data_IF_646629831802
#
_entry.id   IF_646629831802
#
_cell.length_a   1.000
_cell.length_b   1.000
_cell.length_c   1.000
_cell.angle_alpha   90.00
_cell.angle_beta   90.00
_cell.angle_gamma   90.00
#
_symmetry.space_group_name_H-M   'P 1'
#
loop_
_entity.id
_entity.type
_entity.pdbx_description
1 polymer ?
#
# COMPACT_ATOMS: atom_id res chain seq x y z
N UNK A 1 17.70 -2.68 -15.28
CA UNK A 1 18.12 -4.12 -16.09
C UNK A 1 18.96 -5.62 -16.37
N UNK A 2 20.05 -4.60 -16.14
CA UNK A 2 21.50 -5.48 -16.25
C UNK A 2 21.94 -5.83 -14.62
N UNK A 3 20.93 -5.74 -13.87
CA UNK A 3 21.73 -6.21 -12.03
C UNK A 3 21.13 -7.02 -11.56
N UNK A 4 20.15 -7.82 -12.07
CA UNK A 4 19.47 -8.69 -11.50
C UNK A 4 20.08 -10.07 -11.91
N UNK A 5 20.21 -10.09 -13.80
CA UNK A 5 20.77 -11.71 -14.15
C UNK A 5 22.12 -12.27 -13.38
N UNK A 6 22.92 -11.59 -12.62
CA UNK A 6 24.28 -12.19 -11.98
C UNK A 6 24.36 -12.79 -10.84
N UNK A 7 22.92 -12.34 -10.36
CA UNK A 7 22.74 -12.45 -8.80
C UNK A 7 22.36 -14.12 -8.56
N UNK A 8 21.36 -14.58 -9.45
CA UNK A 8 20.85 -15.61 -9.40
C UNK A 8 21.36 -16.85 -10.40
N UNK A 9 22.71 -16.95 -10.63
CA UNK A 9 23.24 -18.36 -11.27
C UNK A 9 23.20 -18.85 -9.96
N UNK A 10 22.45 -19.84 -10.21
CA UNK A 10 22.32 -21.65 -9.61
C UNK A 10 23.39 -22.46 -9.54
N UNK A 11 23.27 -23.46 -8.70
CA UNK A 11 24.25 -24.01 -8.14
C UNK A 11 23.97 -25.44 -8.92
N UNK A 12 25.03 -25.99 -9.33
CA UNK A 12 25.45 -27.60 -9.79
C UNK A 12 25.58 -28.30 -8.95
N UNK A 13 24.09 -28.59 -8.23
CA UNK A 13 23.96 -29.84 -7.93
C UNK A 13 23.65 -31.26 -7.54
N UNK A 14 24.33 -32.22 -7.15
CA UNK A 14 24.11 -34.07 -7.40
C UNK A 14 22.77 -33.90 -7.46
N UNK A 15 21.70 -34.94 -8.54
CA UNK A 15 20.58 -34.80 -8.20
C UNK A 15 19.70 -35.37 -7.21
N UNK A 16 20.71 -36.20 -6.04
CA UNK A 16 20.66 -36.58 -4.95
C UNK A 16 20.63 -36.13 -4.15
N UNK A 17 21.53 -34.83 -3.81
CA UNK A 17 20.89 -33.77 -2.88
C UNK A 17 20.03 -32.78 -3.10
N UNK A 18 19.96 -32.58 -4.22
CA UNK A 18 18.92 -31.73 -5.16
C UNK A 18 17.24 -32.44 -4.48
N UNK A 19 17.51 -33.63 -4.50
CA UNK A 19 16.53 -34.17 -4.30
C UNK A 19 15.84 -34.36 -2.39
N UNK A 20 17.01 -34.63 -2.05
CA UNK A 20 16.85 -34.27 -0.75
C UNK A 20 16.48 -33.03 -0.05
N UNK A 21 17.18 -32.35 -0.22
CA UNK A 21 16.43 -30.36 -0.33
C UNK A 21 15.48 -30.82 -0.62
N UNK A 22 14.54 -30.95 -1.98
CA UNK A 22 12.79 -31.05 -2.32
C UNK A 22 12.41 -32.10 -1.29
N UNK A 23 12.96 -33.51 -0.37
CA UNK A 23 12.11 -33.92 0.38
C UNK A 23 12.07 -33.44 2.04
N UNK A 24 12.43 -32.20 2.32
CA UNK A 24 12.56 -31.59 3.54
C UNK A 24 10.99 -30.59 3.04
N UNK A 25 10.44 -30.22 2.03
CA UNK A 25 10.18 -29.10 1.49
C UNK A 25 8.78 -28.91 2.44
N UNK A 26 8.10 -30.24 2.66
CA UNK A 26 6.69 -30.05 3.42
C UNK A 26 7.14 -29.91 5.11
N UNK A 27 7.95 -30.27 5.21
CA UNK A 27 8.06 -30.19 6.99
C UNK A 27 8.77 -28.87 7.05
N UNK A 28 9.32 -28.47 6.41
CA UNK A 28 10.03 -26.82 6.46
C UNK A 28 8.74 -25.76 6.58
N UNK A 29 8.00 -26.22 5.15
CA UNK A 29 6.61 -25.34 5.20
C UNK A 29 6.07 -25.42 6.61
N UNK A 30 5.48 -26.40 7.13
CA UNK A 30 4.89 -26.34 8.52
C UNK A 30 5.55 -25.52 9.13
N UNK A 31 7.17 -26.17 9.61
CA UNK A 31 7.67 -25.57 10.74
C UNK A 31 7.93 -23.97 10.78
N UNK A 32 7.58 -22.86 9.40
CA UNK A 32 7.33 -21.76 8.56
C UNK A 32 6.13 -21.42 9.42
N UNK A 33 5.41 -21.55 9.52
CA UNK A 33 4.04 -21.35 9.27
C UNK A 33 3.68 -21.24 11.22
N UNK A 34 4.83 -22.07 11.53
CA UNK A 34 4.71 -22.27 13.21
C UNK A 34 5.05 -21.20 13.42
N UNK A 35 6.40 -20.86 13.19
CA UNK A 35 7.63 -20.03 13.66
C UNK A 35 6.79 -18.92 13.48
N UNK A 36 6.07 -18.62 12.17
CA UNK A 36 5.53 -17.22 12.08
C UNK A 36 4.19 -16.77 12.85
N UNK A 37 3.51 -17.69 12.95
CA UNK A 37 2.38 -17.76 13.89
C UNK A 37 2.64 -17.52 15.38
N UNK A 38 4.07 -18.25 16.00
CA UNK A 38 4.66 -17.54 17.24
C UNK A 38 5.24 -16.03 17.57
N UNK A 39 5.86 -16.21 16.44
CA UNK A 39 6.79 -15.19 16.50
C UNK A 39 6.48 -13.51 15.71
N UNK A 40 5.40 -13.70 15.06
CA UNK A 40 4.49 -12.30 14.58
C UNK A 40 3.00 -12.32 14.91
N UNK A 41 3.08 -11.31 16.05
CA UNK A 41 1.26 -11.11 16.11
C UNK A 41 0.59 -10.93 15.51
N UNK A 42 0.32 -10.09 14.46
CA UNK A 42 -0.36 -10.17 13.87
C UNK A 42 -0.33 -11.11 12.83
N UNK A 43 -0.16 -12.35 12.62
CA UNK A 43 -0.65 -13.50 12.31
C UNK A 43 -0.93 -14.51 12.98
N UNK A 44 -1.28 -14.22 14.29
CA UNK A 44 -1.93 -15.19 15.14
C UNK A 44 -3.07 -15.62 15.05
N UNK A 45 -4.23 -14.93 14.26
CA UNK A 45 -5.28 -15.28 14.15
C UNK A 45 -5.45 -16.01 12.82
N UNK A 46 -4.86 -15.28 11.74
CA UNK A 46 -5.61 -15.30 10.22
C UNK A 46 -5.15 -16.84 9.80
N UNK A 47 -4.07 -17.42 10.46
CA UNK A 47 -4.06 -18.85 10.39
C UNK A 47 -4.65 -20.46 10.40
N UNK A 48 -5.66 -19.71 11.16
CA UNK A 48 -7.21 -20.48 10.96
C UNK A 48 -7.60 -20.59 9.85
N UNK A 49 -8.19 -21.92 9.94
CA UNK A 49 -8.92 -22.56 8.55
C UNK A 49 -8.87 -22.79 6.82
N UNK A 50 -9.60 -21.69 6.08
CA UNK A 50 -9.44 -22.40 5.00
C UNK A 50 -7.80 -21.36 4.64
N UNK A 51 -7.70 -19.84 5.22
CA UNK A 51 -6.62 -18.96 5.13
C UNK A 51 -5.05 -19.53 6.10
N UNK A 52 -5.46 -20.67 6.58
CA UNK A 52 -3.99 -21.27 7.11
C UNK A 52 -3.39 -22.11 6.01
N UNK A 53 -4.49 -22.90 5.51
CA UNK A 53 -3.97 -23.63 4.09
C UNK A 53 -4.09 -23.02 3.11
N UNK A 54 -3.70 -22.01 2.80
CA UNK A 54 -3.66 -21.05 1.25
C UNK A 54 -2.23 -20.45 2.00
N UNK A 55 -2.10 -20.07 2.98
CA UNK A 55 -0.36 -19.20 3.56
C UNK A 55 0.07 -20.39 3.65
N UNK A 56 -0.04 -21.71 3.84
CA UNK A 56 1.02 -22.80 3.87
C UNK A 56 1.10 -23.16 2.76
N UNK A 57 0.30 -23.07 1.67
CA UNK A 57 0.75 -23.80 0.10
C UNK A 57 1.74 -22.61 -0.25
N UNK A 58 1.22 -21.21 -0.35
CA UNK A 58 2.31 -20.23 -0.73
C UNK A 58 3.42 -20.10 0.10
N UNK A 59 3.54 -20.47 1.13
CA UNK A 59 5.17 -20.74 1.42
C UNK A 59 5.15 -21.58 1.15
N UNK A 60 4.80 -23.18 0.61
CA UNK A 60 5.31 -24.40 -0.13
C UNK A 60 5.74 -23.91 -1.42
N UNK A 61 4.73 -23.37 -2.52
CA UNK A 61 5.20 -22.55 -3.31
C UNK A 61 6.25 -21.87 -3.56
N UNK A 62 6.58 -21.02 -2.74
CA UNK A 62 7.79 -19.31 -2.10
C UNK A 62 9.02 -20.67 -2.25
N UNK A 63 8.94 -21.62 -1.60
CA UNK A 63 10.39 -22.69 -0.55
C UNK A 63 10.92 -23.24 -2.42
N UNK A 64 9.56 -23.99 -2.99
CA UNK A 64 9.60 -24.60 -3.93
C UNK A 64 10.37 -24.09 -5.09
N UNK A 65 9.82 -22.40 -5.47
CA UNK A 65 10.63 -21.85 -6.61
C UNK A 65 11.96 -21.46 -6.24
N UNK A 66 12.14 -21.35 -5.06
CA UNK A 66 13.46 -20.83 -4.41
C UNK A 66 14.45 -22.33 -4.69
N UNK A 67 14.20 -23.62 -4.28
CA UNK A 67 15.01 -24.68 -4.66
C UNK A 67 15.03 -24.72 -6.28
N UNK A 68 14.04 -24.70 -7.01
CA UNK A 68 14.70 -24.54 -7.83
C UNK A 68 15.19 -23.58 -8.52
N UNK A 69 15.64 -22.53 -8.38
CA UNK A 69 16.07 -21.63 -8.42
C UNK A 69 17.56 -21.56 -8.12
N UNK A 70 17.61 -22.41 -6.76
CA UNK A 70 18.77 -22.98 -6.42
C UNK A 70 19.59 -23.78 -7.08
N UNK A 71 18.71 -24.88 -7.86
CA UNK A 71 19.47 -25.93 -8.43
C UNK A 71 19.60 -26.00 -9.62
N UNK A 72 18.70 -25.02 -10.68
CA UNK A 72 18.89 -24.94 -12.09
C UNK A 72 20.26 -24.46 -12.42
N UNK A 73 21.32 -24.32 -12.89
CA UNK A 73 21.99 -23.83 -13.64
C UNK A 73 21.73 -23.00 -14.98
N UNK A 74 21.30 -21.31 -14.34
CA UNK A 74 20.62 -21.16 -15.95
C UNK A 74 19.62 -19.70 -15.90
N UNK A 75 19.25 -18.91 -16.69
CA UNK A 75 18.89 -17.32 -16.21
C UNK A 75 16.87 -17.95 -16.06
N UNK A 76 17.39 -17.72 -14.60
CA UNK A 76 17.30 -17.86 -13.40
C UNK A 76 15.38 -16.84 -13.13
N UNK A 77 15.60 -15.35 -13.67
CA UNK A 77 15.07 -14.66 -13.43
C UNK A 77 13.84 -14.75 -13.84
N UNK A 78 13.99 -15.51 -15.36
CA UNK A 78 12.19 -15.99 -16.09
C UNK A 78 12.32 -17.18 -15.93
N UNK A 79 12.85 -18.16 -14.64
CA UNK A 79 11.51 -19.08 -14.24
C UNK A 79 10.41 -18.82 -14.21
N UNK A 80 9.11 -19.83 -14.86
CA UNK A 80 7.59 -19.22 -14.27
C UNK A 80 6.98 -19.43 -12.89
N UNK A 81 8.13 -20.37 -12.06
CA UNK A 81 7.89 -20.89 -10.38
C UNK A 81 8.22 -19.55 -9.69
N UNK A 82 9.65 -18.72 -9.96
CA UNK A 82 10.13 -17.55 -9.25
C UNK A 82 9.20 -16.29 -10.02
N UNK A 83 8.70 -16.24 -10.86
CA UNK A 83 7.77 -15.20 -11.27
C UNK A 83 6.42 -15.53 -10.74
N UNK A 84 5.56 -16.44 -10.39
CA UNK A 84 4.24 -17.01 -10.14
C UNK A 84 4.43 -16.57 -8.28
N UNK A 85 5.86 -16.71 -8.00
CA UNK A 85 6.35 -16.48 -6.37
C UNK A 85 6.53 -15.21 -6.53
N UNK A 86 7.36 -14.39 -7.17
CA UNK A 86 7.04 -12.94 -7.20
C UNK A 86 5.92 -12.36 -7.04
N UNK A 87 4.80 -12.54 -8.04
CA UNK A 87 3.74 -12.29 -8.45
C UNK A 87 2.78 -12.31 -7.00
N UNK A 88 3.24 -13.97 -6.00
CA UNK A 88 1.94 -13.89 -4.68
C UNK A 88 2.31 -13.12 -3.55
N UNK A 89 4.03 -12.94 -3.66
CA UNK A 89 4.28 -11.68 -2.67
C UNK A 89 3.84 -10.39 -2.73
N UNK A 90 3.83 -10.28 -4.14
CA UNK A 90 3.00 -8.83 -4.65
C UNK A 90 1.44 -8.51 -4.28
N UNK A 91 0.46 -10.02 -4.54
CA UNK A 91 -0.79 -9.69 -4.01
C UNK A 91 -0.42 -9.73 -2.60
N UNK A 92 0.17 -10.93 -1.59
CA UNK A 92 0.14 -10.70 -0.83
C UNK A 92 0.54 -9.31 0.24
N UNK A 93 1.39 -8.32 -0.55
CA UNK A 93 1.45 -6.76 0.10
C UNK A 93 0.23 -6.65 0.00
N UNK A 94 -0.85 -6.45 -1.09
CA UNK A 94 -1.98 -5.97 -1.36
C UNK A 94 -3.12 -5.91 -0.12
N UNK A 95 -2.52 -7.84 -0.02
CA UNK A 95 -3.96 -7.92 0.54
C UNK A 95 -3.72 -7.40 2.15
N UNK A 96 -2.39 -7.08 2.80
CA UNK A 96 -1.98 -6.08 3.97
C UNK A 96 -2.65 -5.17 4.01
N UNK A 97 -2.41 -4.38 2.66
CA UNK A 97 -2.91 -3.16 2.76
C UNK A 97 -4.26 -2.80 2.95
N UNK A 98 -5.27 -4.10 2.02
CA UNK A 98 -7.00 -3.93 1.95
C UNK A 98 -7.31 -3.96 3.65
N UNK A 99 -6.41 -5.03 4.10
CA UNK A 99 -6.78 -5.35 5.58
C UNK A 99 -6.44 -4.23 6.48
N UNK A 100 -5.99 -3.11 5.97
CA UNK A 100 -5.21 -2.08 6.83
C UNK A 100 -4.36 -2.76 7.38
N UNK A 101 -3.40 -3.97 7.55
CA UNK A 101 -2.34 -4.05 8.42
C UNK A 101 -0.70 -3.48 8.09
N UNK A 102 -0.23 -3.18 8.61
CA UNK A 102 1.53 -2.66 8.66
C UNK A 102 1.78 -3.79 7.30
N UNK A 103 3.21 -3.10 6.72
CA UNK A 103 4.01 -3.96 5.87
C UNK A 103 5.00 -4.61 6.66
N UNK A 104 5.15 -3.89 7.66
CA UNK A 104 6.28 -4.75 8.67
C UNK A 104 5.89 -6.13 9.04
N UNK A 105 4.88 -6.40 9.41
CA UNK A 105 4.15 -7.37 9.66
C UNK A 105 4.78 -8.79 9.04
N UNK A 106 4.46 -8.33 7.13
CA UNK A 106 4.45 -9.22 6.59
C UNK A 106 6.30 -9.57 6.10
N UNK A 107 6.89 -8.09 6.62
CA UNK A 107 8.10 -8.83 6.15
C UNK A 107 8.79 -9.25 7.30
N UNK A 108 8.55 -9.10 8.70
CA UNK A 108 8.79 -9.75 9.84
C UNK A 108 8.42 -11.29 9.35
N UNK A 109 7.28 -11.70 8.78
CA UNK A 109 7.03 -13.17 8.36
C UNK A 109 7.97 -13.40 7.83
N UNK A 110 8.68 -13.12 6.34
CA UNK A 110 9.59 -13.06 5.43
C UNK A 110 10.55 -13.29 6.24
N UNK A 111 11.44 -13.16 6.97
CA UNK A 111 12.39 -12.92 7.98
C UNK A 111 12.75 -14.08 9.12
N UNK A 112 11.10 -14.15 9.28
CA UNK A 112 10.96 -15.96 10.57
C UNK A 112 11.15 -17.07 9.13
N UNK A 113 10.32 -16.94 8.48
CA UNK A 113 10.60 -17.56 7.23
C UNK A 113 11.96 -18.08 6.80
N UNK A 114 12.45 -17.03 6.39
CA UNK A 114 14.22 -16.88 5.80
C UNK A 114 14.99 -17.83 7.02
N UNK A 115 14.75 -17.78 8.12
CA UNK A 115 15.29 -17.66 9.25
C UNK A 115 15.32 -20.05 8.90
N UNK A 116 14.14 -19.88 9.08
CA UNK A 116 13.53 -21.24 8.90
C UNK A 116 14.48 -22.24 8.33
N UNK A 117 13.93 -21.87 7.40
CA UNK A 117 14.27 -22.00 5.77
C UNK A 117 15.54 -22.62 5.86
N UNK A 118 16.53 -21.97 6.45
CA UNK A 118 17.78 -21.60 6.25
C UNK A 118 18.65 -22.38 6.97
N UNK A 119 17.70 -22.69 8.08
CA UNK A 119 18.32 -23.14 9.30
C UNK A 119 17.97 -25.32 8.40
N UNK A 120 16.93 -25.34 7.97
CA UNK A 120 16.81 -26.77 7.98
C UNK A 120 17.85 -27.20 6.09
N UNK A 121 17.37 -25.77 5.38
CA UNK A 121 18.40 -26.17 4.12
C UNK A 121 19.77 -25.91 4.70
N UNK A 122 20.79 -25.47 5.47
CA UNK A 122 21.60 -25.74 5.52
C UNK A 122 22.52 -26.79 6.30
N UNK A 123 21.47 -27.07 7.36
CA UNK A 123 21.91 -28.57 7.95
C UNK A 123 21.51 -29.77 7.04
N UNK A 124 20.77 -29.55 6.18
CA UNK A 124 20.50 -30.79 4.91
C UNK A 124 21.80 -30.87 3.95
N UNK A 125 22.46 -29.68 4.04
CA UNK A 125 23.50 -29.53 2.63
C UNK A 125 24.94 -29.54 3.40
N UNK A 126 24.98 -29.54 4.90
CA UNK A 126 25.93 -29.83 5.47
C UNK A 126 26.05 -31.48 5.81
N UNK A 127 24.66 -31.77 6.04
CA UNK A 127 24.99 -33.83 5.98
C UNK A 127 25.22 -34.35 4.80
N UNK A 128 24.47 -33.39 3.95
CA UNK A 128 24.95 -34.21 2.47
C UNK A 128 26.43 -33.88 1.74
N UNK A 129 27.46 -33.51 2.71
CA UNK A 129 28.68 -33.25 2.38
C UNK A 129 29.22 -32.29 1.36
N UNK A 130 28.00 -31.45 1.36
CA UNK A 130 28.18 -30.13 0.45
C UNK A 130 29.61 -29.39 1.01
N UNK A 131 30.26 -28.64 0.06
CA UNK A 131 32.01 -27.49 0.52
C UNK A 131 31.49 -26.74 0.76
N UNK A 132 31.87 -25.97 1.30
CA UNK A 132 31.47 -24.99 2.49
C UNK A 132 31.47 -23.55 1.11
N UNK A 133 31.82 -23.37 0.41
CA UNK A 133 31.65 -22.72 -0.73
C UNK A 133 30.22 -22.58 -1.55
N UNK A 134 29.89 -24.15 -1.65
CA UNK A 134 28.13 -23.73 -2.17
C UNK A 134 27.14 -24.12 -1.17
N UNK A 135 27.71 -24.02 0.34
CA UNK A 135 26.51 -23.29 1.67
C UNK A 135 26.43 -22.11 1.55
N UNK A 136 28.30 -21.54 1.55
CA UNK A 136 27.64 -20.07 1.63
C UNK A 136 26.90 -19.41 0.12
N UNK A 137 27.21 -20.02 -0.97
CA UNK A 137 26.17 -19.47 -2.46
C UNK A 137 24.95 -19.90 -2.23
N UNK A 138 24.45 -20.90 -1.46
CA UNK A 138 22.98 -21.16 -0.80
C UNK A 138 22.42 -19.91 -0.26
N UNK A 139 23.18 -19.56 0.55
CA UNK A 139 23.07 -18.32 1.90
C UNK A 139 22.48 -17.27 1.16
N UNK A 140 23.72 -16.42 0.40
CA UNK A 140 23.69 -15.82 -0.73
C UNK A 140 22.79 -15.52 -1.56
N UNK A 141 22.25 -17.00 -2.07
CA UNK A 141 20.68 -16.93 -3.33
C UNK A 141 19.35 -16.69 -2.21
N UNK A 142 19.29 -17.13 -0.75
CA UNK A 142 18.64 -17.45 0.20
C UNK A 142 18.29 -15.74 0.26
N UNK A 143 18.92 -15.34 0.57
CA UNK A 143 18.86 -13.43 1.06
C UNK A 143 18.75 -13.12 0.02
N UNK A 144 18.79 -13.33 -1.59
CA UNK A 144 18.81 -12.38 -2.42
C UNK A 144 17.20 -12.67 -3.09
N UNK A 145 16.80 -13.68 -2.88
CA UNK A 145 15.48 -14.10 -2.83
C UNK A 145 14.49 -13.96 -2.07
N UNK A 146 14.58 -13.70 -0.56
CA UNK A 146 13.66 -12.88 0.34
C UNK A 146 14.00 -11.30 0.22
N UNK A 147 15.04 -10.88 -0.53
CA UNK A 147 15.11 -9.74 -0.72
C UNK A 147 13.79 -8.97 -2.12
N UNK A 148 14.20 -9.95 -2.81
CA UNK A 148 12.82 -9.90 -3.85
C UNK A 148 11.88 -9.83 -3.55
N UNK A 149 11.12 -11.24 -2.76
CA UNK A 149 9.95 -11.39 -2.43
C UNK A 149 9.47 -10.17 -1.51
N UNK A 150 10.23 -9.22 -0.56
CA UNK A 150 10.26 -8.46 -0.13
C UNK A 150 10.02 -7.18 -0.41
N UNK A 151 10.83 -6.94 -1.47
CA UNK A 151 10.39 -5.77 -2.67
C UNK A 151 9.34 -6.00 -3.30
N UNK A 152 8.82 -7.03 -3.94
CA UNK A 152 7.54 -7.05 -4.66
C UNK A 152 6.02 -6.53 -3.49
N UNK A 153 6.42 -7.31 -2.16
CA UNK A 153 5.07 -7.40 -1.27
C UNK A 153 5.32 -5.70 -0.90
N UNK A 154 6.72 -4.93 -1.00
CA UNK A 154 6.27 -3.57 -0.06
C UNK A 154 5.93 -2.89 -1.81
N UNK A 155 5.83 -3.49 -2.69
CA UNK A 155 5.12 -2.86 -4.55
C UNK A 155 3.72 -2.35 -4.27
N UNK A 156 3.11 -4.39 -4.27
CA UNK A 156 2.21 -4.69 -3.88
C UNK A 156 1.40 -3.71 -3.08
N UNK A 157 1.94 -3.19 -1.71
CA UNK A 157 1.26 -2.82 -0.60
C UNK A 157 0.95 -1.08 -0.95
N UNK A 158 1.94 -0.49 -1.52
CA UNK A 158 2.18 0.61 -1.75
C UNK A 158 1.02 1.13 -2.78
N UNK A 159 1.12 0.13 -3.65
CA UNK A 159 0.44 0.46 -4.74
C UNK A 159 -1.31 0.02 -4.70
N UNK A 160 -1.61 -0.45 -3.74
CA UNK A 160 -3.13 -0.96 -3.34
C UNK A 160 -3.32 0.37 -1.94
N UNK A 161 -2.48 0.77 -1.70
CA UNK A 161 -2.55 2.55 -0.98
C UNK A 161 -2.49 3.39 -1.76
N UNK A 162 -2.05 3.36 -3.01
CA UNK A 162 -2.34 4.26 -3.59
C UNK A 162 -3.26 4.29 -4.57
N UNK A 163 -3.79 3.36 -5.06
CA UNK A 163 -4.73 2.94 -5.86
C UNK A 163 -6.25 3.37 -4.75
N UNK A 164 -6.27 2.96 -3.38
CA UNK A 164 -7.54 3.21 -2.41
C UNK A 164 -7.58 5.14 -2.52
N UNK A 165 -6.31 5.54 -2.12
CA UNK A 165 -6.35 7.22 -2.10
C UNK A 165 -6.80 7.84 -3.43
N UNK A 166 -6.44 6.97 -4.34
CA UNK A 166 -6.92 7.65 -5.61
C UNK A 166 -8.55 7.79 -5.80
N UNK A 167 -9.32 6.57 -5.59
CA UNK A 167 -10.54 6.18 -5.84
C UNK A 167 -10.93 7.04 -4.34
N UNK A 168 -11.01 7.16 -2.99
CA UNK A 168 -11.11 8.35 -2.16
C UNK A 168 -11.45 9.96 -2.65
N UNK A 169 -10.18 9.74 -3.34
CA UNK A 169 -10.06 11.30 -3.93
C UNK A 169 -11.14 11.25 -4.79
N UNK A 170 -11.21 10.57 -6.00
CA UNK A 170 -12.41 10.87 -6.85
C UNK A 170 -13.73 10.93 -5.95
N UNK A 171 -14.06 10.26 -5.05
CA UNK A 171 -15.31 10.58 -4.56
C UNK A 171 -15.44 11.50 -3.84
N UNK A 172 -13.87 12.64 -2.74
CA UNK A 172 -14.51 13.40 -2.54
C UNK A 172 -14.37 14.94 -3.44
N UNK A 173 -13.85 14.72 -4.60
CA UNK A 173 -14.04 15.47 -5.82
C UNK A 173 -15.40 15.40 -6.25
N UNK A 174 -15.95 14.46 -6.26
CA UNK A 174 -17.99 14.34 -6.63
C UNK A 174 -18.59 15.16 -5.37
N UNK A 175 -18.26 14.55 -4.44
CA UNK A 175 -19.05 15.36 -3.13
C UNK A 175 -19.07 16.84 -3.24
N UNK A 176 -17.46 17.24 -3.32
CA UNK A 176 -17.25 18.68 -3.62
C UNK A 176 -17.78 19.31 -4.67
N UNK A 177 -17.91 18.83 -6.24
CA UNK A 177 -19.05 19.13 -6.82
C UNK A 177 -20.47 18.93 -6.45
N UNK A 178 -20.87 18.05 -6.24
CA UNK A 178 -22.43 18.63 -5.80
C UNK A 178 -22.80 19.50 -4.66
N UNK A 179 -21.97 19.62 -3.65
CA UNK A 179 -21.86 20.56 -2.67
C UNK A 179 -22.13 21.91 -3.67
N UNK A 180 -20.82 22.59 -4.36
CA UNK A 180 -21.23 23.43 -5.15
C UNK A 180 -23.03 23.39 -6.03
N UNK A 181 -23.04 22.48 -6.39
CA UNK A 181 -23.96 22.49 -7.30
C UNK A 181 -25.68 22.47 -6.43
N UNK A 182 -24.89 22.49 -5.45
CA UNK A 182 -26.75 22.53 -4.32
C UNK A 182 -27.40 21.04 -4.48
N UNK A 183 -26.81 20.12 -4.82
CA UNK A 183 -27.41 18.89 -4.46
C UNK A 183 -28.85 19.03 -3.45
N UNK A 184 -29.56 17.89 -3.45
CA UNK A 184 -30.67 17.69 -2.17
C UNK A 184 -29.90 16.71 -1.03
N UNK A 185 -30.32 17.06 0.06
CA UNK A 185 -29.28 16.94 1.48
C UNK A 185 -29.47 15.01 1.65
N UNK A 186 -30.33 14.41 0.73
CA UNK A 186 -30.31 12.49 1.25
C UNK A 186 -28.97 12.60 0.27
N UNK A 187 -29.25 12.92 -1.34
CA UNK A 187 -27.62 12.98 -1.97
C UNK A 187 -26.54 12.80 -1.72
N UNK A 188 -26.09 14.05 -1.03
CA UNK A 188 -25.04 15.22 -0.26
C UNK A 188 -24.69 13.92 0.77
N UNK A 189 -25.73 13.20 1.35
CA UNK A 189 -24.88 12.27 2.79
C UNK A 189 -24.35 11.45 2.11
N UNK A 190 -25.19 10.62 1.13
CA UNK A 190 -24.86 9.31 0.34
C UNK A 190 -23.69 9.67 0.19
N UNK A 191 -23.04 10.59 -0.66
CA UNK A 191 -21.99 10.93 -1.39
C UNK A 191 -20.85 10.91 -0.21
N UNK A 192 -21.07 11.55 1.15
CA UNK A 192 -20.73 11.87 2.09
C UNK A 192 -20.04 10.42 2.44
N UNK A 193 -20.46 9.74 2.78
CA UNK A 193 -20.45 8.37 3.41
C UNK A 193 -19.93 7.30 2.22
N UNK A 194 -20.02 7.49 1.26
CA UNK A 194 -19.23 6.89 0.21
C UNK A 194 -18.14 7.34 0.16
N UNK A 195 -17.39 8.71 0.11
CA UNK A 195 -16.09 8.87 0.51
C UNK A 195 -15.45 8.83 1.39
N UNK A 196 -15.69 8.33 3.04
CA UNK A 196 -15.56 8.00 3.99
C UNK A 196 -15.39 9.56 4.42
N UNK A 197 -15.96 10.50 4.30
CA UNK A 197 -15.69 11.97 4.58
C UNK A 197 -16.38 12.32 6.06
N UNK A 198 -16.20 12.69 7.16
CA UNK A 198 -16.62 13.08 8.24
C UNK A 198 -17.19 14.60 7.99
N UNK A 199 -18.79 14.28 8.16
CA UNK A 199 -19.66 15.51 7.74
C UNK A 199 -19.43 16.73 8.76
N UNK A 200 -19.06 17.77 8.34
CA UNK A 200 -18.82 19.00 9.53
C UNK A 200 -19.96 19.56 9.65
N UNK A 201 -20.47 20.28 11.08
CA UNK A 201 -21.30 21.20 10.98
C UNK A 201 -21.41 22.65 10.23
N UNK A 202 -20.27 22.84 9.68
CA UNK A 202 -20.33 24.35 8.94
C UNK A 202 -19.12 24.05 7.30
N UNK A 203 -18.92 24.51 6.14
CA UNK A 203 -18.33 24.89 5.62
C UNK A 203 -18.38 26.53 5.23
N UNK A 204 -16.66 26.44 4.85
CA UNK A 204 -16.54 28.04 4.44
C UNK A 204 -15.74 27.90 3.06
N UNK A 205 -15.94 28.41 1.99
CA UNK A 205 -15.67 28.88 0.78
C UNK A 205 -14.51 29.37 0.78
N UNK A 206 -13.35 29.13 0.57
CA UNK A 206 -11.75 29.97 0.39
C UNK A 206 -11.52 29.23 -1.14
N UNK A 207 -11.65 30.62 -2.06
CA UNK A 207 -11.30 30.61 -3.36
C UNK A 207 -10.20 31.53 -3.37
N UNK A 208 -9.14 30.59 -4.37
CA UNK A 208 -7.64 31.37 -4.55
C UNK A 208 -6.90 31.01 -5.74
N UNK A 209 -5.96 31.44 -6.58
CA UNK A 209 -5.61 30.87 -8.11
C UNK A 209 -4.83 29.82 -8.08
N UNK A 210 -5.54 28.69 -8.61
CA UNK A 210 -4.77 27.51 -8.43
C UNK A 210 -3.50 27.53 -8.55
N UNK A 211 -2.30 28.44 -8.44
CA UNK A 211 -0.93 27.99 -8.47
C UNK A 211 -0.76 28.57 -7.50
N UNK A 212 -1.69 28.85 -6.47
CA UNK A 212 -1.16 28.96 -4.95
C UNK A 212 -1.96 28.49 -3.89
N UNK A 213 -3.30 27.25 -4.22
CA UNK A 213 -4.06 26.72 -3.76
C UNK A 213 -3.55 25.94 -3.11
N UNK A 214 -2.30 24.88 -3.00
CA UNK A 214 -1.60 23.56 -2.82
C UNK A 214 -0.80 24.80 -1.35
N UNK A 215 -0.30 25.81 -1.25
CA UNK A 215 -0.02 26.73 -0.13
C UNK A 215 -1.18 27.06 0.54
N UNK A 216 -1.90 27.19 0.54
CA UNK A 216 -3.70 27.78 1.05
C UNK A 216 -3.66 26.42 2.15
N UNK A 217 -3.70 25.48 1.48
CA UNK A 217 -4.47 23.96 1.40
C UNK A 217 -3.69 23.61 2.87
N UNK A 218 -2.21 23.92 2.76
CA UNK A 218 -1.21 23.01 4.00
C UNK A 218 -1.66 23.83 5.26
N UNK A 219 -2.42 25.24 4.86
CA UNK A 219 -2.41 26.04 5.87
C UNK A 219 -3.92 25.57 6.73
N UNK A 220 -5.40 25.02 5.57
CA UNK A 220 -6.08 24.36 6.24
C UNK A 220 -6.46 22.90 6.45
N UNK A 221 -7.57 22.50 7.10
CA UNK A 221 -7.57 21.65 8.07
C UNK A 221 -7.42 20.69 6.60
N UNK A 222 -7.01 19.41 7.15
CA UNK A 222 -6.84 18.13 6.15
C UNK A 222 -8.03 17.21 5.40
N UNK A 223 -9.31 17.80 6.10
CA UNK A 223 -10.49 17.63 6.07
C UNK A 223 -11.35 18.44 5.06
N UNK A 224 -10.61 19.36 4.29
CA UNK A 224 -11.29 20.38 3.78
C UNK A 224 -11.36 20.11 2.29
N UNK A 225 -12.56 20.35 1.05
CA UNK A 225 -12.21 19.37 0.10
C UNK A 225 -11.63 20.53 -0.79
N UNK A 226 -11.00 20.28 -1.87
CA UNK A 226 -10.38 20.73 -2.45
C UNK A 226 -11.10 21.03 -4.40
N UNK A 227 -11.61 21.40 -4.77
CA UNK A 227 -11.95 21.37 -6.44
C UNK A 227 -10.72 22.93 -7.53
N UNK A 228 -10.48 22.13 -8.37
CA UNK A 228 -10.06 23.06 -9.35
C UNK A 228 -10.97 22.87 -10.63
N UNK A 229 -11.68 22.15 -10.75
CA UNK A 229 -12.25 21.57 -12.13
C UNK A 229 -13.74 22.35 -11.42
N UNK A 230 -14.53 22.15 -13.17
CA UNK A 230 -15.86 22.39 -12.88
C UNK A 230 -16.57 23.85 -11.91
N UNK A 231 -15.98 24.48 -11.69
CA UNK A 231 -16.66 25.66 -10.77
C UNK A 231 -17.04 26.50 -11.08
N UNK A 232 -19.07 26.59 -10.65
CA UNK A 232 -20.19 27.32 -10.94
C UNK A 232 -19.90 28.80 -11.21
N UNK A 233 -19.81 29.45 -12.36
CA UNK A 233 -20.00 30.70 -12.39
C UNK A 233 -18.65 31.42 -12.29
N UNK A 234 -17.60 30.75 -12.43
CA UNK A 234 -16.32 31.53 -13.26
C UNK A 234 -15.86 30.58 -14.49
N UNK A 235 -14.97 31.76 -15.00
CA UNK A 235 -14.43 31.35 -16.10
C UNK A 235 -13.62 30.31 -16.57
N UNK A 236 -13.37 29.26 -16.86
CA UNK A 236 -12.97 27.96 -17.09
C UNK A 236 -10.95 28.57 -16.91
N UNK A 237 -10.34 29.90 -17.93
CA UNK A 237 -9.53 30.20 -18.76
C UNK A 237 -9.06 31.05 -17.18
N UNK A 238 -9.79 31.29 -16.20
CA UNK A 238 -9.34 32.19 -14.85
C UNK A 238 -8.36 31.27 -13.69
N UNK A 239 -8.24 30.57 -14.44
CA UNK A 239 -7.40 29.15 -13.22
C UNK A 239 -7.66 29.47 -11.75
N UNK A 240 -8.88 30.10 -11.57
CA UNK A 240 -9.55 30.26 -10.36
C UNK A 240 -9.43 28.31 -9.14
N UNK A 241 -9.29 28.21 -8.22
CA UNK A 241 -9.41 26.83 -7.33
C UNK A 241 -10.37 27.15 -5.95
N UNK A 242 -11.26 26.17 -5.57
CA UNK A 242 -12.12 26.24 -4.16
C UNK A 242 -11.39 25.35 -3.09
N UNK A 243 -11.77 25.86 -2.09
CA UNK A 243 -11.63 25.06 -0.65
C UNK A 243 -12.44 25.08 -0.26
N UNK A 244 -13.05 24.01 0.37
CA UNK A 244 -14.93 24.16 1.24
C UNK A 244 -14.01 23.51 2.48
N UNK A 245 -13.79 24.37 3.82
CA UNK A 245 -12.98 24.54 4.58
C UNK A 245 -13.84 24.03 5.99
N UNK A 246 -13.88 22.78 6.56
CA UNK A 246 -14.89 22.72 8.33
C UNK A 246 -14.57 23.11 8.99
N UNK A 247 -15.72 23.90 9.75
CA UNK A 247 -15.87 24.93 11.18
C UNK A 247 -15.13 25.84 11.78
N UNK A 248 -15.30 26.80 10.12
CA UNK A 248 -14.76 28.30 10.42
C UNK A 248 -15.48 28.98 10.58
N UNK A 249 -15.99 28.95 11.91
CA UNK A 249 -17.03 30.23 12.42
C UNK A 249 -16.50 30.79 13.73
N UNK A 250 -16.75 31.60 14.28
CA UNK A 250 -17.10 32.28 15.71
C UNK A 250 -15.37 32.83 15.81
N UNK A 251 -14.55 32.02 16.35
CA UNK A 251 -12.97 32.41 17.17
C UNK A 251 -12.30 32.12 15.68
N UNK A 252 -12.52 30.97 14.76
CA UNK A 252 -11.58 30.07 13.99
C UNK A 252 -11.83 31.46 12.60
N UNK A 253 -12.44 31.90 12.10
CA UNK A 253 -12.47 32.61 11.29
C UNK A 253 -11.76 33.86 11.42
N UNK A 254 -11.40 34.69 12.21
CA UNK A 254 -10.14 35.32 12.61
C UNK A 254 -8.52 34.67 11.94
N UNK A 255 -8.33 33.85 12.49
CA UNK A 255 -7.33 32.74 12.70
C UNK A 255 -7.24 32.69 10.74
N UNK A 256 -8.51 32.14 10.60
CA UNK A 256 -8.14 32.23 8.67
C UNK A 256 -8.13 33.37 7.71
N UNK A 257 -8.50 34.15 8.19
CA UNK A 257 -8.49 35.41 7.29
C UNK A 257 -6.61 36.05 7.76
N UNK A 258 -6.39 35.95 8.89
CA UNK A 258 -4.71 36.02 9.22
C UNK A 258 -3.98 35.29 8.52
N UNK A 259 -4.20 34.31 8.66
CA UNK A 259 -3.20 33.08 7.55
C UNK A 259 -3.44 33.24 6.09
N UNK A 260 -4.34 33.78 5.51
CA UNK A 260 -4.79 34.09 4.29
C UNK A 260 -3.99 36.34 3.91
N UNK A 261 -4.00 36.67 4.69
CA UNK A 261 -3.48 37.89 4.72
C UNK A 261 -2.39 37.99 4.11
N UNK A 262 -2.34 38.69 2.70
CA UNK A 262 -1.32 39.16 1.97
C UNK A 262 -1.43 38.28 1.18
N UNK A 263 -2.16 37.62 0.73
CA UNK A 263 -2.49 36.54 -0.47
C UNK A 263 -4.02 37.09 -1.40
N UNK A 264 -3.93 36.82 -2.83
CA UNK A 264 -5.08 36.68 -3.19
C UNK A 264 -5.56 35.51 -2.82
N UNK A 265 -6.86 35.93 -2.19
CA UNK A 265 -7.87 34.95 -1.91
C UNK A 265 -9.25 35.48 -1.53
N UNK A 266 -10.18 34.91 -1.25
CA UNK A 266 -11.41 35.52 -1.25
C UNK A 266 -12.26 33.92 -0.05
N UNK A 267 -12.99 34.79 0.49
CA UNK A 267 -13.21 34.01 1.42
C UNK A 267 -15.00 33.99 1.96
N UNK A 268 -15.67 33.11 1.58
CA UNK A 268 -17.05 33.15 1.79
C UNK A 268 -17.82 33.20 3.07
N UNK A 269 -19.15 33.25 3.55
CA UNK A 269 -19.31 33.30 5.12
C UNK A 269 -19.60 32.02 5.18
N UNK A 270 -19.50 30.97 6.46
CA UNK A 270 -19.44 29.97 6.78
C UNK A 270 -21.09 29.86 7.00
N UNK A 271 -21.27 28.57 6.49
CA UNK A 271 -22.92 27.68 5.74
C UNK A 271 -22.98 26.81 6.43
N UNK A 272 -24.26 25.84 6.83
CA UNK A 272 -24.27 24.29 7.36
C UNK A 272 -23.52 23.79 6.18
N UNK A 273 -22.71 22.88 6.41
CA UNK A 273 -22.60 21.80 5.64
C UNK A 273 -23.10 21.77 3.76
N UNK A 274 -24.31 21.45 4.38
CA UNK A 274 -25.43 21.29 3.02
C UNK A 274 -25.61 22.15 2.20
N UNK A 275 -25.50 23.55 2.94
CA UNK A 275 -25.84 25.02 1.95
C UNK A 275 -24.60 25.44 1.53
N UNK A 276 -23.45 25.32 1.47
CA UNK A 276 -21.99 25.99 1.38
C UNK A 276 -22.08 26.65 -0.08
N UNK A 277 -22.45 26.16 -1.06
CA UNK A 277 -23.21 26.61 -2.21
C UNK A 277 -23.35 28.19 -1.93
N UNK A 278 -24.22 28.55 -0.80
CA UNK A 278 -24.68 29.94 -0.60
C UNK A 278 -22.97 30.86 0.05
N UNK A 279 -22.09 29.85 0.55
CA UNK A 279 -21.04 30.43 0.72
C UNK A 279 -20.01 31.12 -0.28
N UNK A 280 -19.94 30.08 -1.41
CA UNK A 280 -19.53 29.67 -2.82
C UNK A 280 -19.46 31.12 -3.53
N UNK A 281 -21.26 30.87 -3.93
CA UNK A 281 -21.63 31.93 -4.49
C UNK A 281 -21.64 33.25 -4.12
N UNK A 282 -21.25 33.92 -2.80
CA UNK A 282 -20.84 34.76 -2.65
C UNK A 282 -19.48 35.23 -2.23
N UNK A 283 -18.50 34.03 -2.88
CA UNK A 283 -16.92 34.22 -2.37
C UNK A 283 -16.87 35.00 -4.03
N UNK A 284 -17.59 33.92 -5.39
CA UNK A 284 -17.80 34.62 -6.90
C UNK A 284 -17.82 35.93 -6.74
#
# INVERSE_FOLDING_TARGET
>A
MRGVDERFTGLDLDPEVAASLVGVLPRMAERTVEAITAEVPAYTDPFRGRMGQNIENAVQASLGAFLRLATRGGDSASDPAVVAALNGAYELGRGEARDGRSIDALLAAFRVGARVAWRELSATAVGAGLPAQVVARFAELTFAYIDELSAASVSGHSDELATAGRVRQRHLDLLGRQLLAGEDPETLRACADTAAWPAPESLTAVLAPVAQMSRVATMLSPAALQLTEALPGLDPSEAWAVALVPDVDGARRPALLAALAGRPAIVGPSRPWMSVRASYLRAV
#
